data_IF_285134309869
#
_entry.id   IF_285134309869
#
_cell.length_a   1.000
_cell.length_b   1.000
_cell.length_c   1.000
_cell.angle_alpha   90.00
_cell.angle_beta   90.00
_cell.angle_gamma   90.00
#
_symmetry.space_group_name_H-M   'P 1'
#
loop_
_entity.id
_entity.type
_entity.pdbx_description
1 polymer ?
#
# COMPACT_ATOMS: atom_id res chain seq x y z
N UNK A 1 15.99 -0.07 -36.64
CA UNK A 1 16.04 -0.06 -34.97
C UNK A 1 16.50 -1.17 -34.45
N UNK A 2 17.73 -0.74 -34.34
CA UNK A 2 18.95 -1.70 -32.76
C UNK A 2 18.82 -1.69 -31.98
N UNK A 3 18.34 -2.48 -31.66
CA UNK A 3 18.04 -3.16 -29.76
C UNK A 3 18.97 -2.23 -29.24
N UNK A 4 20.62 -1.80 -29.71
CA UNK A 4 21.28 -1.15 -28.95
C UNK A 4 20.81 -0.10 -28.36
N UNK A 5 20.23 0.52 -29.54
CA UNK A 5 19.57 2.29 -29.06
C UNK A 5 18.67 2.46 -27.79
N UNK A 6 17.83 0.97 -27.50
CA UNK A 6 16.74 0.73 -26.49
C UNK A 6 17.36 0.71 -25.66
N UNK A 7 18.25 0.10 -25.42
CA UNK A 7 18.98 -0.43 -24.49
C UNK A 7 19.69 1.21 -23.68
N UNK A 8 20.57 1.78 -24.38
CA UNK A 8 20.95 2.87 -23.97
C UNK A 8 20.36 4.41 -23.62
N UNK A 9 18.44 3.94 -24.26
CA UNK A 9 17.69 5.09 -23.72
C UNK A 9 16.73 4.76 -22.44
N UNK A 10 17.13 3.39 -22.17
CA UNK A 10 16.50 2.86 -21.20
C UNK A 10 17.63 2.82 -20.20
N UNK A 11 18.55 2.51 -20.20
CA UNK A 11 19.74 3.13 -19.46
C UNK A 11 19.88 4.69 -18.84
N UNK A 12 19.59 5.39 -19.37
CA UNK A 12 19.16 6.71 -19.45
C UNK A 12 18.03 7.30 -17.99
N UNK A 13 17.10 6.65 -18.43
CA UNK A 13 15.87 6.42 -17.81
C UNK A 13 16.27 5.78 -16.52
N UNK A 14 16.40 4.74 -16.20
CA UNK A 14 17.36 4.14 -14.87
C UNK A 14 17.99 5.04 -14.08
N UNK A 15 19.12 5.88 -15.26
CA UNK A 15 19.83 6.20 -14.76
C UNK A 15 19.44 7.87 -14.25
N UNK A 16 18.21 7.94 -13.43
CA UNK A 16 17.42 8.77 -12.80
C UNK A 16 17.96 8.97 -11.54
N UNK A 17 18.77 7.74 -11.14
CA UNK A 17 20.07 7.99 -9.78
C UNK A 17 20.59 8.55 -10.20
N UNK A 18 21.41 8.87 -10.84
CA UNK A 18 22.68 9.88 -11.54
C UNK A 18 22.49 11.16 -10.18
N UNK A 19 23.50 11.87 -10.40
CA UNK A 19 23.46 12.99 -9.71
C UNK A 19 22.92 14.43 -10.22
N UNK A 20 22.26 15.24 -10.24
CA UNK A 20 21.68 16.42 -10.58
C UNK A 20 22.67 16.81 -11.85
N UNK A 21 23.77 17.00 -11.74
CA UNK A 21 25.10 17.57 -12.85
C UNK A 21 25.17 16.42 -13.54
N UNK A 22 24.73 15.47 -13.80
CA UNK A 22 24.79 14.26 -15.33
C UNK A 22 23.73 14.22 -15.65
N UNK A 23 22.58 14.56 -14.85
CA UNK A 23 21.03 14.23 -15.96
C UNK A 23 21.08 15.82 -16.85
N UNK A 24 21.31 16.98 -15.97
CA UNK A 24 21.55 18.36 -16.81
C UNK A 24 21.88 18.09 -17.84
N UNK A 25 23.50 17.78 -17.91
CA UNK A 25 24.38 17.63 -19.02
C UNK A 25 23.51 16.81 -20.13
N UNK A 26 22.99 15.64 -19.75
CA UNK A 26 22.48 14.41 -20.53
C UNK A 26 20.97 15.36 -21.44
N UNK A 27 20.14 16.18 -20.57
CA UNK A 27 19.27 16.95 -21.37
C UNK A 27 19.68 17.80 -21.81
N UNK A 28 20.22 18.60 -21.61
CA UNK A 28 21.54 19.70 -22.61
C UNK A 28 21.85 19.44 -24.01
N UNK A 29 21.86 17.77 -23.97
CA UNK A 29 22.90 16.97 -25.20
C UNK A 29 21.53 17.03 -25.84
N UNK A 30 20.63 16.88 -25.65
CA UNK A 30 19.33 16.43 -26.53
C UNK A 30 18.81 17.45 -27.01
N UNK A 31 18.90 17.95 -28.23
CA UNK A 31 18.93 19.48 -28.49
C UNK A 31 17.31 19.61 -29.79
N UNK A 32 17.56 18.31 -30.61
CA UNK A 32 16.91 18.40 -32.53
C UNK A 32 15.30 17.46 -31.41
N UNK A 33 14.23 17.81 -32.12
CA UNK A 33 12.63 17.92 -31.95
C UNK A 33 12.63 15.45 -31.88
N UNK A 34 13.28 15.54 -32.88
CA UNK A 34 13.43 14.17 -33.26
C UNK A 34 13.96 13.28 -32.09
N UNK A 35 15.11 13.48 -31.73
CA UNK A 35 15.56 12.98 -30.33
C UNK A 35 14.49 13.19 -29.19
N UNK A 36 14.37 14.11 -28.56
CA UNK A 36 13.49 14.58 -27.64
C UNK A 36 11.76 13.89 -27.98
N UNK A 37 11.27 13.48 -29.24
CA UNK A 37 10.30 12.74 -29.67
C UNK A 37 10.18 10.77 -29.07
N UNK A 38 11.83 10.54 -29.46
CA UNK A 38 11.97 9.27 -29.31
C UNK A 38 12.35 8.98 -27.78
N UNK A 39 13.23 10.19 -27.13
CA UNK A 39 13.21 10.11 -25.54
C UNK A 39 11.80 9.74 -24.68
N UNK A 40 10.69 11.00 -25.30
CA UNK A 40 9.60 10.63 -24.57
C UNK A 40 8.67 9.39 -24.82
N UNK A 41 8.81 9.32 -26.34
CA UNK A 41 7.85 7.11 -26.36
C UNK A 41 9.04 6.27 -25.73
N UNK A 42 10.34 6.08 -24.98
CA UNK A 42 10.82 5.08 -24.28
C UNK A 42 10.08 5.66 -23.08
N UNK A 43 10.09 6.32 -22.79
CA UNK A 43 9.75 7.10 -21.12
C UNK A 43 8.12 6.49 -20.85
N UNK A 44 7.23 6.27 -22.12
CA UNK A 44 5.63 6.32 -22.10
C UNK A 44 6.08 4.57 -21.83
N UNK A 45 6.62 4.04 -23.06
CA UNK A 45 6.92 2.36 -23.24
C UNK A 45 7.31 1.64 -21.82
N UNK A 46 8.71 2.59 -21.21
CA UNK A 46 9.05 1.69 -19.82
C UNK A 46 8.30 1.88 -18.57
N UNK A 47 7.08 3.03 -18.47
CA UNK A 47 5.97 3.76 -18.03
C UNK A 47 4.73 2.29 -17.75
N UNK A 48 4.97 1.67 -19.25
CA UNK A 48 3.70 1.22 -19.73
C UNK A 48 4.15 -0.16 -19.42
N UNK A 49 5.12 -0.85 -18.90
CA UNK A 49 5.92 -2.20 -18.86
C UNK A 49 5.86 -2.36 -16.95
N UNK A 50 6.42 -0.96 -16.42
CA UNK A 50 6.08 -1.24 -15.03
C UNK A 50 4.77 -1.17 -14.47
N UNK A 51 4.12 -0.51 -15.45
CA UNK A 51 2.37 -0.49 -15.19
C UNK A 51 2.13 -1.38 -15.21
N UNK A 52 2.22 -2.57 -16.09
CA UNK A 52 1.95 -4.04 -16.51
C UNK A 52 2.42 -4.89 -15.07
N UNK A 53 3.72 -4.71 -15.10
CA UNK A 53 4.73 -5.49 -13.61
C UNK A 53 3.35 -5.44 -12.44
N UNK A 54 3.42 -4.12 -12.20
CA UNK A 54 2.85 -3.38 -11.10
C UNK A 54 1.22 -3.91 -10.56
N UNK A 55 0.61 -3.78 -12.08
CA UNK A 55 -0.59 -4.76 -12.22
C UNK A 55 -0.62 -6.36 -11.67
N UNK A 56 0.36 -7.07 -12.33
CA UNK A 56 0.42 -8.49 -12.02
C UNK A 56 0.63 -8.49 -10.63
N UNK A 57 1.83 -7.98 -10.12
CA UNK A 57 2.17 -7.61 -8.97
C UNK A 57 1.40 -7.88 -7.78
N UNK A 58 0.24 -7.27 -8.13
CA UNK A 58 -1.10 -6.90 -7.09
C UNK A 58 -1.80 -7.49 -6.87
N UNK A 59 -2.29 -8.25 -8.87
CA UNK A 59 -2.95 -10.04 -8.50
C UNK A 59 -2.63 -10.88 -8.06
N UNK A 60 -1.19 -10.86 -8.02
CA UNK A 60 -0.55 -11.65 -7.01
C UNK A 60 -0.07 -11.71 -5.77
N UNK A 61 -0.22 -10.99 -5.10
CA UNK A 61 -0.61 -10.25 -3.65
C UNK A 61 -2.31 -10.73 -3.24
N UNK A 62 -2.88 -10.32 -3.99
CA UNK A 62 -4.46 -10.11 -3.14
C UNK A 62 -4.45 -12.07 -3.70
N UNK A 63 -3.94 -12.54 -4.36
CA UNK A 63 -3.95 -14.47 -4.18
C UNK A 63 -3.41 -14.67 -3.03
N UNK A 64 -2.34 -14.31 -2.90
CA UNK A 64 -1.57 -14.43 -1.31
C UNK A 64 -2.25 -14.17 -0.27
N UNK A 65 -3.04 -13.00 0.04
CA UNK A 65 -3.81 -12.69 0.45
C UNK A 65 -5.20 -13.71 1.24
N UNK A 66 -5.74 -14.17 0.05
CA UNK A 66 -6.59 -14.84 -0.16
C UNK A 66 -6.42 -16.31 0.56
N UNK A 67 -5.00 -16.95 -0.09
CA UNK A 67 -4.46 -18.02 0.52
C UNK A 67 -4.24 -17.73 2.01
N UNK A 68 -3.71 -16.77 2.84
CA UNK A 68 -3.28 -16.64 3.66
C UNK A 68 -4.50 -16.70 4.75
N UNK A 69 -5.75 -15.91 4.55
CA UNK A 69 -7.04 -16.09 4.50
C UNK A 69 -7.49 -17.34 4.92
N UNK A 70 -7.38 -17.95 3.38
CA UNK A 70 -7.83 -19.25 3.85
C UNK A 70 -7.07 -20.33 4.72
N UNK A 71 -6.00 -20.24 5.28
CA UNK A 71 -4.50 -20.83 5.71
C UNK A 71 -5.42 -20.39 7.62
N UNK A 72 -5.76 -19.36 7.69
CA UNK A 72 -6.40 -19.07 9.06
C UNK A 72 -7.78 -19.64 9.43
N UNK A 73 -8.47 -19.49 8.54
CA UNK A 73 -9.90 -20.44 8.49
C UNK A 73 -9.59 -21.90 9.20
N UNK A 74 -8.27 -22.68 8.22
CA UNK A 74 -8.31 -23.71 8.48
C UNK A 74 -7.40 -24.05 9.67
N UNK A 75 -5.99 -22.97 10.32
CA UNK A 75 -6.30 -23.49 11.59
C UNK A 75 -7.18 -22.79 12.44
N UNK A 76 -8.04 -22.34 13.00
CA UNK A 76 -8.91 -21.98 13.44
C UNK A 76 -9.79 -23.14 13.96
N UNK A 77 -10.46 -24.05 12.57
CA UNK A 77 -11.24 -24.90 12.24
C UNK A 77 -10.72 -25.90 13.10
N UNK A 78 -9.30 -26.11 13.36
CA UNK A 78 -8.38 -27.04 13.60
C UNK A 78 -8.58 -26.95 14.96
N UNK A 79 -8.20 -25.93 15.70
CA UNK A 79 -8.01 -25.39 17.16
C UNK A 79 -9.23 -25.32 17.75
N UNK A 80 -10.71 -24.92 16.85
CA UNK A 80 -12.40 -25.23 17.21
C UNK A 80 -12.07 -27.12 17.81
N UNK A 81 -11.66 -27.71 17.11
CA UNK A 81 -11.50 -29.44 16.71
C UNK A 81 -10.72 -29.72 18.18
N UNK A 82 -9.67 -29.26 18.47
CA UNK A 82 -8.90 -29.14 19.41
C UNK A 82 -9.27 -28.91 20.93
N UNK A 83 -9.75 -27.78 20.78
CA UNK A 83 -10.34 -27.44 22.38
C UNK A 83 -11.48 -28.25 22.63
N UNK A 84 -12.90 -28.54 21.47
CA UNK A 84 -13.45 -29.82 21.50
C UNK A 84 -13.17 -31.00 22.54
N UNK A 85 -12.12 -31.93 22.07
CA UNK A 85 -11.31 -32.84 22.49
C UNK A 85 -10.74 -32.12 23.75
N UNK A 86 -10.04 -31.19 23.92
CA UNK A 86 -9.43 -30.82 25.54
C UNK A 86 -10.34 -30.75 26.24
N UNK A 87 -11.86 -29.97 25.78
CA UNK A 87 -12.90 -29.73 26.91
C UNK A 87 -13.72 -31.22 27.54
N UNK A 88 -13.01 -31.95 26.82
CA UNK A 88 -13.51 -33.67 27.27
C UNK A 88 -13.13 -34.55 28.24
N UNK A 89 -11.43 -33.76 28.24
CA UNK A 89 -10.63 -34.40 29.03
C UNK A 89 -10.59 -33.73 30.34
N UNK A 90 -10.48 -34.23 32.26
CA UNK A 90 -10.68 -33.61 32.78
C UNK A 90 -9.53 -32.88 33.30
N UNK A 91 -8.33 -32.48 32.94
CA UNK A 91 -7.24 -31.41 32.76
C UNK A 91 -7.12 -30.44 31.84
N UNK A 92 -8.39 -30.38 30.68
CA UNK A 92 -7.91 -29.71 29.75
C UNK A 92 -6.76 -29.55 28.98
N UNK A 93 -5.64 -30.52 29.49
CA UNK A 93 -4.33 -30.85 28.82
C UNK A 93 -3.92 -31.74 28.22
N UNK A 94 -3.14 -32.15 26.89
CA UNK A 94 -2.70 -33.09 26.88
C UNK A 94 -1.28 -32.96 25.94
N UNK A 95 -0.22 -33.93 26.29
CA UNK A 95 1.17 -33.67 25.66
C UNK A 95 1.28 -34.67 24.58
N UNK A 96 1.75 -35.45 23.83
CA UNK A 96 2.59 -35.43 23.00
C UNK A 96 3.95 -35.64 22.82
N UNK A 97 4.38 -36.95 21.91
CA UNK A 97 5.95 -37.03 21.68
C UNK A 97 6.54 -35.03 21.24
N UNK A 98 5.59 -34.76 20.37
CA UNK A 98 6.11 -33.36 19.60
C UNK A 98 5.28 -32.37 20.17
N UNK A 99 4.57 -32.36 21.01
CA UNK A 99 3.27 -30.79 21.19
C UNK A 99 2.87 -30.86 22.58
N UNK A 100 2.65 -30.07 22.86
CA UNK A 100 1.92 -29.79 24.58
C UNK A 100 0.35 -28.82 24.29
N UNK A 101 -0.46 -29.25 24.58
CA UNK A 101 -1.66 -28.68 24.25
C UNK A 101 -2.53 -28.36 25.87
N UNK A 102 -3.45 -27.56 25.90
CA UNK A 102 -3.67 -26.54 27.53
C UNK A 102 -4.83 -26.00 26.35
N UNK A 103 -5.79 -25.85 27.13
CA UNK A 103 -6.82 -24.88 27.50
C UNK A 103 -6.13 -23.32 28.12
N UNK A 104 -6.58 -22.08 27.40
CA UNK A 104 -6.08 -20.81 28.14
C UNK A 104 -7.78 -20.01 28.03
N UNK A 105 -8.15 -19.37 29.09
CA UNK A 105 -8.55 -18.60 28.90
C UNK A 105 -8.47 -17.00 28.07
N UNK A 106 -9.91 -16.62 26.91
CA UNK A 106 -9.32 -15.75 26.27
C UNK A 106 -9.39 -14.51 26.90
N UNK A 107 -8.81 -13.31 26.69
CA UNK A 107 -8.99 -12.07 27.22
C UNK A 107 -10.32 -11.98 27.27
N UNK A 108 -10.80 -11.17 28.51
CA UNK A 108 -12.50 -10.60 28.66
C UNK A 108 -12.76 -9.92 27.69
N UNK A 109 -13.79 -10.76 26.40
CA UNK A 109 -14.14 -9.53 25.63
C UNK A 109 -15.24 -8.17 26.41
N UNK A 110 -15.07 -7.28 26.39
CA UNK A 110 -15.83 -5.78 27.04
C UNK A 110 -17.14 -5.78 25.56
N UNK A 111 -18.57 -5.98 26.24
CA UNK A 111 -19.51 -5.70 25.40
C UNK A 111 -19.61 -4.55 25.64
N UNK A 112 -20.16 -2.96 25.06
CA UNK A 112 -20.45 -1.81 25.68
C UNK A 112 -21.63 -1.80 24.96
N UNK A 113 -22.57 -0.80 25.13
CA UNK A 113 -23.25 0.14 25.01
C UNK A 113 -23.12 1.67 24.55
N UNK A 114 -22.47 2.21 23.43
CA UNK A 114 -22.09 3.15 23.33
C UNK A 114 -23.15 4.33 23.72
N UNK A 115 -24.47 4.31 23.51
CA UNK A 115 -25.47 5.59 24.15
C UNK A 115 -25.38 5.04 25.73
N UNK A 116 -25.21 4.08 26.34
CA UNK A 116 -25.10 3.95 28.49
C UNK A 116 -23.38 4.07 28.80
N UNK A 117 -22.56 4.84 27.35
CA UNK A 117 -20.98 5.03 28.27
C UNK A 117 -21.14 6.62 28.32
N UNK A 118 -20.44 6.55 29.66
CA UNK A 118 -20.65 8.12 30.23
C UNK A 118 -19.29 8.72 28.58
N UNK A 119 -19.38 10.19 28.42
CA UNK A 119 -18.50 10.71 27.61
C UNK A 119 -17.02 11.20 28.03
N UNK A 120 -16.76 10.53 29.10
CA UNK A 120 -15.34 10.69 29.64
C UNK A 120 -14.60 9.62 29.08
N UNK A 121 -15.27 8.75 28.65
CA UNK A 121 -14.88 7.31 28.13
C UNK A 121 -14.12 6.91 26.41
N UNK A 122 -14.96 8.31 26.08
CA UNK A 122 -14.72 8.12 24.53
C UNK A 122 -13.77 9.66 24.75
N UNK A 123 -13.22 9.33 23.44
CA UNK A 123 -11.54 9.85 23.24
C UNK A 123 -12.78 10.91 21.76
N UNK A 124 -12.33 12.52 21.82
CA UNK A 124 -12.53 13.00 21.19
C UNK A 124 -11.20 12.76 19.73
N UNK A 125 -11.59 12.73 18.85
CA UNK A 125 -11.19 13.09 17.60
C UNK A 125 -11.30 14.04 16.70
N UNK A 126 -10.06 14.64 16.18
CA UNK A 126 -10.37 16.33 15.93
C UNK A 126 -9.75 15.98 14.10
N UNK A 127 -10.40 15.26 13.32
CA UNK A 127 -10.36 15.19 12.04
C UNK A 127 -10.45 16.45 11.26
N UNK A 128 -9.58 16.70 10.41
CA UNK A 128 -9.50 18.05 9.40
C UNK A 128 -9.90 17.70 7.94
N UNK A 129 -11.38 17.91 7.72
CA UNK A 129 -11.43 17.78 6.86
C UNK A 129 -11.09 19.05 5.52
N UNK A 130 -9.93 17.99 5.08
CA UNK A 130 -9.66 18.89 3.63
C UNK A 130 -10.32 18.74 2.34
N UNK A 131 -11.22 18.05 2.06
CA UNK A 131 -12.09 18.77 1.37
C UNK A 131 -13.27 20.22 1.79
N UNK A 132 -13.62 19.93 2.57
CA UNK A 132 -14.22 21.29 2.81
C UNK A 132 -13.63 22.65 3.03
N UNK A 133 -12.00 22.60 3.26
CA UNK A 133 -10.92 23.04 2.93
C UNK A 133 -10.85 23.83 1.87
N UNK A 134 -10.59 23.17 0.96
CA UNK A 134 -10.41 23.02 -0.73
C UNK A 134 -12.07 23.51 -1.22
N UNK A 135 -12.76 23.21 -0.43
CA UNK A 135 -13.96 23.77 -1.41
C UNK A 135 -14.26 25.35 -1.03
N UNK A 136 -13.73 25.65 0.71
CA UNK A 136 -14.15 26.89 1.58
C UNK A 136 -12.87 27.85 0.55
N UNK A 137 -11.85 27.28 0.20
CA UNK A 137 -10.66 28.11 -0.64
C UNK A 137 -11.13 28.65 -2.07
N UNK A 138 -12.21 27.29 -2.53
CA UNK A 138 -12.67 27.60 -4.11
C UNK A 138 -13.63 29.19 -3.96
N UNK A 139 -14.23 28.87 -3.27
CA UNK A 139 -15.45 29.64 -2.63
C UNK A 139 -14.61 31.37 -1.95
N UNK A 140 -13.84 31.24 -1.87
CA UNK A 140 -12.85 32.65 -1.44
C UNK A 140 -12.91 32.79 -0.25
N UNK A 141 -13.23 31.88 1.26
CA UNK A 141 -13.10 31.79 2.15
C UNK A 141 -12.02 31.75 2.98
N UNK A 142 -11.03 32.82 3.29
CA UNK A 142 -9.82 32.64 3.58
C UNK A 142 -9.51 31.97 5.39
N UNK A 143 -8.44 30.52 4.66
CA UNK A 143 -8.99 29.93 5.93
C UNK A 143 -7.18 30.16 6.54
N UNK A 144 -7.13 30.70 7.78
CA UNK A 144 -5.83 31.02 8.56
C UNK A 144 -5.09 29.62 8.77
N UNK A 145 -3.84 30.03 8.26
CA UNK A 145 -3.20 28.37 8.03
C UNK A 145 -3.26 27.34 6.86
N UNK A 146 -3.49 27.55 6.26
CA UNK A 146 -4.06 27.02 4.66
C UNK A 146 -3.04 28.05 3.70
N UNK A 147 -1.66 26.60 3.05
CA UNK A 147 -1.12 27.56 1.79
C UNK A 147 -1.34 26.51 0.91
N UNK A 148 -1.63 27.22 -0.38
CA UNK A 148 -1.97 26.20 -1.63
C UNK A 148 -0.48 26.71 -2.26
N UNK A 149 -0.26 25.19 -2.81
CA UNK A 149 0.85 25.15 -3.94
C UNK A 149 0.34 24.28 -4.64
N UNK A 150 0.33 24.58 -6.08
CA UNK A 150 0.58 23.96 -7.45
C UNK A 150 1.50 23.47 -7.68
N UNK A 151 1.76 21.98 -8.15
CA UNK A 151 2.66 21.73 -9.16
C UNK A 151 2.22 21.03 -10.28
N UNK A 152 2.87 20.67 -10.96
CA UNK A 152 2.81 20.25 -12.61
C UNK A 152 3.35 19.18 -12.67
N UNK A 153 2.93 18.54 -13.51
CA UNK A 153 3.23 16.85 -13.49
C UNK A 153 2.85 16.33 -15.07
N UNK A 154 3.71 15.42 -15.35
CA UNK A 154 3.33 15.12 -17.02
C UNK A 154 2.45 13.97 -16.55
N UNK A 155 1.62 14.06 -17.80
CA UNK A 155 0.63 12.91 -17.97
C UNK A 155 0.96 11.93 -19.55
N UNK A 156 0.77 10.99 -19.38
CA UNK A 156 1.35 10.01 -20.60
C UNK A 156 -0.61 9.50 -21.34
N UNK A 157 -0.82 9.51 -21.97
CA UNK A 157 -1.93 8.97 -22.51
C UNK A 157 -2.03 7.93 -23.66
#
# INVERSE_FOLDING_TARGET
MNVYDLDKTLDWLESMELDEETLRDTIESVVEEADIKRLMNNVAWANSNDKALKDAAKTQKDKMTDKIRSAEKRIERRNEVAFRVLSRLEEHKLKTEEYSFWVQKNPVKIEYDEQAIPDEYFKMVRELDKDAIKKALKDGIEISGVSQTQTEGVRIR
#
